data_IF_041822894448
#
_entry.id   IF_041822894448
#
_cell.length_a   1.000
_cell.length_b   1.000
_cell.length_c   1.000
_cell.angle_alpha   90.00
_cell.angle_beta   90.00
_cell.angle_gamma   90.00
#
_symmetry.space_group_name_H-M   'P 1'
#
loop_
_entity.id
_entity.type
_entity.pdbx_description
1 polymer ?
#
# COMPACT_ATOMS: atom_id res chain seq x y z
N UNK A 1 8.39 -1.43 12.28
CA UNK A 1 8.20 -2.75 11.19
C UNK A 1 9.16 -1.78 10.05
N UNK A 2 9.39 -2.40 9.03
CA UNK A 2 10.28 -1.98 7.91
C UNK A 2 9.51 -2.96 6.63
N UNK A 3 9.70 -2.18 5.68
CA UNK A 3 9.20 -2.95 4.22
C UNK A 3 10.43 -3.05 3.41
N UNK A 4 10.92 -3.98 3.09
CA UNK A 4 11.56 -4.25 1.81
C UNK A 4 10.74 -4.80 0.58
N UNK A 5 11.05 -3.00 -0.60
CA UNK A 5 10.81 -3.73 -1.44
C UNK A 5 11.01 -4.40 -3.08
N UNK A 6 10.78 -4.66 -4.22
CA UNK A 6 11.70 -5.87 -4.44
C UNK A 6 12.77 -5.16 -5.39
N UNK A 7 13.15 -4.12 -5.11
CA UNK A 7 14.40 -3.18 -5.75
C UNK A 7 15.22 -2.79 -4.29
N UNK A 8 14.95 -3.81 -3.34
CA UNK A 8 15.30 -3.88 -2.32
C UNK A 8 15.90 -2.46 -1.38
N UNK A 9 15.10 -1.64 -1.62
CA UNK A 9 15.11 -0.30 -0.58
C UNK A 9 14.04 -0.92 0.17
N UNK A 10 14.17 0.30 1.64
CA UNK A 10 13.24 -0.10 2.48
C UNK A 10 13.13 1.01 3.14
N UNK A 11 11.68 0.82 3.46
CA UNK A 11 10.50 1.94 3.79
C UNK A 11 9.61 1.78 4.69
N UNK A 12 10.29 3.10 5.68
CA UNK A 12 9.80 2.91 7.22
C UNK A 12 7.86 3.39 6.79
N UNK A 13 7.13 2.60 7.02
CA UNK A 13 5.99 3.27 7.25
C UNK A 13 5.24 4.03 8.20
N UNK A 14 4.54 4.67 7.85
CA UNK A 14 3.41 5.96 8.79
C UNK A 14 2.76 5.47 9.43
N UNK A 15 1.82 4.48 9.06
CA UNK A 15 0.93 3.69 9.49
C UNK A 15 0.44 2.12 8.75
N UNK A 16 -0.67 1.77 9.27
CA UNK A 16 -1.17 0.85 8.94
C UNK A 16 -2.38 0.76 8.81
N UNK A 17 -3.58 1.02 7.89
CA UNK A 17 -4.74 0.98 7.87
C UNK A 17 -5.42 -0.82 7.18
N UNK A 18 -6.52 -1.18 8.37
CA UNK A 18 -7.32 -2.51 8.37
C UNK A 18 -8.36 -2.32 7.57
N UNK A 19 -8.57 -3.40 6.83
CA UNK A 19 -10.26 -3.71 7.13
C UNK A 19 -10.50 -2.38 5.96
N UNK A 20 -9.85 -2.68 4.93
CA UNK A 20 -10.27 -1.06 4.31
C UNK A 20 -10.97 -1.84 3.00
N UNK A 21 -12.24 -1.36 2.39
CA UNK A 21 -13.22 -2.13 1.69
C UNK A 21 -12.77 -1.66 0.54
N UNK A 22 -12.01 -2.27 -0.75
CA UNK A 22 -11.76 -2.09 -2.31
C UNK A 22 -12.39 -2.39 -2.98
N UNK A 23 -13.54 -1.62 -3.94
CA UNK A 23 -14.07 -2.42 -4.81
C UNK A 23 -13.20 -2.39 -6.51
N UNK A 24 -13.18 -3.79 -6.86
CA UNK A 24 -13.24 -3.33 -8.04
C UNK A 24 -14.36 -3.88 -9.06
N UNK A 25 -14.30 -3.04 -10.03
CA UNK A 25 -15.35 -3.09 -10.54
C UNK A 25 -17.13 -3.62 -9.91
N UNK A 26 -17.70 -4.65 -9.76
CA UNK A 26 -18.80 -4.54 -8.93
C UNK A 26 -18.31 -5.75 -7.83
N UNK A 27 -17.10 -6.07 -7.72
CA UNK A 27 -17.01 -6.79 -6.32
C UNK A 27 -15.99 -6.14 -5.43
N UNK A 28 -16.21 -6.01 -3.69
CA UNK A 28 -15.96 -5.33 -2.78
C UNK A 28 -15.07 -6.38 -2.18
N UNK A 29 -13.59 -6.14 -1.66
CA UNK A 29 -13.20 -6.90 -0.66
C UNK A 29 -12.68 -6.12 0.33
N UNK A 30 -12.12 -6.87 1.32
CA UNK A 30 -11.52 -6.13 2.27
C UNK A 30 -10.17 -5.90 2.32
N UNK A 31 -9.20 -5.24 2.21
CA UNK A 31 -8.01 -5.20 2.14
C UNK A 31 -7.43 -4.37 3.21
N UNK A 32 -5.85 -4.57 4.00
CA UNK A 32 -4.93 -4.24 4.95
C UNK A 32 -4.53 -2.91 3.89
N UNK A 33 -3.69 -1.85 4.05
CA UNK A 33 -2.94 -1.45 3.60
C UNK A 33 -1.97 -0.46 4.58
N UNK A 34 -0.42 -0.58 4.06
CA UNK A 34 -0.18 0.35 4.88
C UNK A 34 0.18 1.52 3.56
N UNK A 35 0.27 2.54 4.69
CA UNK A 35 0.77 3.90 4.63
C UNK A 35 2.63 4.38 4.45
N UNK A 36 2.55 4.98 3.48
CA UNK A 36 4.64 5.38 3.77
C UNK A 36 4.07 6.95 3.11
N UNK A 37 5.16 7.22 3.84
CA UNK A 37 5.53 8.89 3.21
C UNK A 37 6.24 8.94 1.94
N UNK A 38 5.80 9.50 1.04
CA UNK A 38 6.65 9.62 -0.31
C UNK A 38 6.61 11.09 -0.76
N UNK A 39 7.64 11.40 -1.59
CA UNK A 39 8.13 12.79 -2.26
C UNK A 39 6.54 13.42 -3.29
N UNK A 40 6.49 14.83 -2.40
CA UNK A 40 5.45 15.14 -3.22
C UNK A 40 4.99 14.91 -4.68
N UNK A 41 6.15 14.99 -5.54
CA UNK A 41 6.23 15.11 -6.75
C UNK A 41 5.74 13.83 -7.44
N UNK A 42 5.76 12.11 -6.76
CA UNK A 42 5.35 11.31 -7.09
C UNK A 42 3.97 11.03 -7.83
N UNK A 43 3.71 10.40 -8.86
CA UNK A 43 2.29 9.99 -9.36
C UNK A 43 2.03 8.20 -8.49
N UNK A 44 1.10 9.10 -7.41
CA UNK A 44 0.89 7.80 -6.12
C UNK A 44 0.59 7.09 -6.41
N UNK A 45 1.01 5.77 -7.42
CA UNK A 45 0.61 4.67 -8.00
C UNK A 45 0.09 3.53 -6.54
N UNK A 46 -1.31 3.20 -6.66
CA UNK A 46 -1.87 2.24 -5.44
C UNK A 46 -1.37 0.80 -5.97
N UNK A 47 0.11 0.43 -5.18
CA UNK A 47 0.32 -0.91 -5.15
C UNK A 47 -0.05 -2.16 -4.88
N UNK A 48 -1.01 -3.07 -5.59
CA UNK A 48 -1.58 -4.38 -4.86
C UNK A 48 -0.59 -5.29 -5.05
N UNK A 49 0.04 -5.99 -3.46
CA UNK A 49 0.93 -6.80 -3.59
C UNK A 49 -0.19 -8.31 -4.32
N UNK A 50 1.17 -9.18 -4.67
CA UNK A 50 0.47 -11.03 -5.40
C UNK A 50 -0.42 -11.18 -3.98
N UNK A 51 -1.00 -12.53 -4.22
CA UNK A 51 -0.96 -13.46 -2.91
C UNK A 51 -0.31 -14.23 -2.74
#
# INVERSE_FOLDING_TARGET
MEIVLADQSTLNPSGIIKDVLVKIKDLVFPADFVIVDIEEDADIPIILGRP
#
